data_IF_211523103384
#
_entry.id   IF_211523103384
#
_cell.length_a   1.000
_cell.length_b   1.000
_cell.length_c   1.000
_cell.angle_alpha   90.00
_cell.angle_beta   90.00
_cell.angle_gamma   90.00
#
_symmetry.space_group_name_H-M   'P 1'
#
loop_
_entity.id
_entity.type
_entity.pdbx_description
1 polymer ?
#
# COMPACT_ATOMS: atom_id res chain seq x y z
N UNK A 1 -20.63 11.61 27.48
CA UNK A 1 -19.14 11.51 26.65
C UNK A 1 -18.43 13.06 26.70
N UNK A 2 -17.50 13.57 27.17
CA UNK A 2 -16.87 14.73 26.87
C UNK A 2 -16.19 14.90 25.90
N UNK A 3 -15.89 15.96 24.65
CA UNK A 3 -15.36 15.80 24.10
C UNK A 3 -13.66 16.13 24.45
N UNK A 4 -12.57 15.05 23.51
CA UNK A 4 -11.25 15.53 23.88
C UNK A 4 -10.80 16.61 22.87
N UNK A 5 -10.76 18.16 23.87
CA UNK A 5 -10.56 19.13 23.45
C UNK A 5 -8.60 19.09 24.24
N UNK A 6 -7.91 19.58 23.02
CA UNK A 6 -6.73 19.64 22.60
C UNK A 6 -7.17 22.03 23.35
N UNK A 7 -6.09 21.87 25.07
CA UNK A 7 -6.17 23.04 25.20
C UNK A 7 -5.05 24.28 24.24
N UNK A 8 -5.13 25.39 24.27
CA UNK A 8 -4.54 26.37 23.27
C UNK A 8 -3.10 26.03 23.89
N UNK A 9 -2.03 25.72 23.17
CA UNK A 9 -0.57 25.98 23.44
C UNK A 9 -0.13 27.27 23.57
N UNK A 10 0.50 27.43 24.52
CA UNK A 10 0.52 29.09 24.52
C UNK A 10 2.46 28.70 24.23
N UNK A 11 2.74 29.61 23.01
CA UNK A 11 4.04 29.58 23.09
C UNK A 11 5.28 29.82 23.94
N UNK A 12 5.92 28.84 24.48
CA UNK A 12 7.10 29.11 25.36
C UNK A 12 8.49 27.95 24.51
N UNK A 13 9.66 28.76 24.84
CA UNK A 13 10.61 28.17 24.37
C UNK A 13 11.11 27.44 25.15
N UNK A 14 10.47 26.96 26.06
CA UNK A 14 11.30 26.13 27.19
C UNK A 14 11.54 24.94 26.46
N UNK A 15 12.60 24.19 26.51
CA UNK A 15 12.53 22.77 26.05
C UNK A 15 12.12 21.48 27.30
N UNK A 16 12.39 21.85 28.04
CA UNK A 16 11.31 21.26 29.13
C UNK A 16 10.01 21.21 29.36
N UNK A 17 9.94 22.22 28.94
CA UNK A 17 7.92 21.88 28.64
C UNK A 17 7.67 21.10 27.48
N UNK A 18 8.32 21.42 26.18
CA UNK A 18 8.33 20.81 25.05
C UNK A 18 8.04 19.11 25.21
N UNK A 19 9.72 18.86 25.92
CA UNK A 19 9.36 17.34 26.53
C UNK A 19 8.06 16.83 27.11
N UNK A 20 7.44 17.90 28.42
CA UNK A 20 6.53 16.68 29.22
C UNK A 20 5.49 16.97 28.14
N UNK A 21 4.97 18.22 27.21
CA UNK A 21 3.87 17.90 26.48
C UNK A 21 3.78 16.64 25.32
N UNK A 22 5.08 16.25 24.63
CA UNK A 22 5.41 15.14 24.08
C UNK A 22 5.39 14.25 25.14
N UNK A 23 5.94 13.60 26.70
CA UNK A 23 5.12 12.84 27.19
C UNK A 23 3.86 12.93 27.85
N UNK A 24 3.09 14.19 27.94
CA UNK A 24 1.62 14.00 28.04
C UNK A 24 0.99 13.45 26.15
N UNK A 25 1.37 13.91 25.22
CA UNK A 25 0.98 13.73 24.20
C UNK A 25 0.95 11.75 24.19
N UNK A 26 2.47 11.33 23.92
CA UNK A 26 2.38 10.15 23.92
C UNK A 26 1.33 9.24 25.33
N UNK A 27 1.25 9.76 26.93
CA UNK A 27 0.75 9.14 27.77
C UNK A 27 -1.10 8.86 26.87
N UNK A 28 -1.53 9.96 26.56
CA UNK A 28 -2.76 10.04 25.80
C UNK A 28 -2.81 9.14 24.80
N UNK A 29 -1.63 8.55 24.18
CA UNK A 29 -1.87 7.84 23.23
C UNK A 29 -1.62 6.31 23.78
N UNK A 30 -1.33 5.84 24.98
CA UNK A 30 -1.79 4.98 25.47
C UNK A 30 0.14 4.09 25.27
N UNK A 31 0.98 4.90 25.06
CA UNK A 31 1.83 4.02 24.96
C UNK A 31 3.20 4.31 25.95
N UNK A 32 3.65 3.96 26.61
CA UNK A 32 4.90 3.86 27.93
C UNK A 32 6.25 4.25 27.41
N UNK A 33 6.93 5.67 28.32
CA UNK A 33 8.08 5.55 27.77
C UNK A 33 9.05 4.95 28.01
N UNK A 34 8.86 4.02 28.75
CA UNK A 34 10.07 3.06 29.52
C UNK A 34 10.36 1.57 28.12
N UNK A 35 8.97 1.34 27.52
CA UNK A 35 9.34 0.74 26.67
C UNK A 35 10.01 1.16 25.61
N UNK A 36 9.42 2.57 25.01
CA UNK A 36 9.57 3.11 23.85
C UNK A 36 10.98 3.72 23.77
N UNK A 37 11.60 4.43 25.50
CA UNK A 37 13.32 4.80 25.18
C UNK A 37 14.55 3.41 25.02
N UNK A 38 13.34 2.23 25.60
CA UNK A 38 14.94 1.00 25.43
C UNK A 38 15.02 0.49 23.98
N UNK A 39 14.28 1.02 23.68
CA UNK A 39 14.41 0.19 21.68
C UNK A 39 15.03 1.33 20.70
N UNK A 40 15.57 2.66 21.30
CA UNK A 40 15.65 3.44 20.22
C UNK A 40 17.32 4.17 21.34
N UNK A 41 18.15 3.83 22.19
CA UNK A 41 19.35 3.87 22.35
C UNK A 41 20.40 3.02 21.76
N UNK A 42 19.64 2.40 21.07
CA UNK A 42 20.64 1.75 20.03
C UNK A 42 21.21 2.82 18.38
N UNK A 43 22.60 3.39 18.50
CA UNK A 43 22.45 4.64 17.70
C UNK A 43 22.28 4.66 16.39
N UNK A 44 20.70 3.95 16.07
CA UNK A 44 20.56 4.32 14.45
C UNK A 44 20.47 5.34 14.14
N UNK A 45 21.39 5.66 12.94
CA UNK A 45 21.47 6.83 12.31
C UNK A 45 20.49 7.00 11.06
N UNK A 46 19.91 6.11 10.95
CA UNK A 46 18.18 6.17 10.37
C UNK A 46 16.76 5.91 11.10
N UNK A 47 15.44 6.97 10.36
CA UNK A 47 14.37 6.65 10.73
C UNK A 47 14.24 5.11 10.74
N UNK A 48 13.73 4.50 11.65
CA UNK A 48 13.11 3.12 11.54
C UNK A 48 11.83 3.27 12.30
N UNK A 49 10.18 3.00 11.01
CA UNK A 49 9.32 3.15 11.64
C UNK A 49 9.08 2.20 13.00
N UNK A 50 8.40 2.71 14.05
CA UNK A 50 7.84 1.56 14.82
C UNK A 50 7.06 0.69 14.79
N UNK A 51 7.56 -0.80 14.10
CA UNK A 51 6.74 -1.66 13.75
C UNK A 51 5.29 -2.14 14.81
N UNK A 52 5.74 -1.81 16.11
CA UNK A 52 4.85 -2.21 16.97
C UNK A 52 3.51 -1.54 17.24
N UNK A 53 4.25 -0.31 17.58
CA UNK A 53 3.43 0.64 17.29
C UNK A 53 2.17 0.69 16.61
N UNK A 54 3.02 0.75 15.10
CA UNK A 54 1.77 0.59 13.81
C UNK A 54 1.01 -0.91 14.36
N UNK A 55 0.92 -2.09 14.57
CA UNK A 55 0.42 -2.92 14.84
C UNK A 55 -0.46 -2.96 15.71
N UNK A 56 0.14 -1.96 17.06
CA UNK A 56 -1.15 -2.22 18.22
C UNK A 56 -2.61 -1.03 17.71
N UNK A 57 -1.91 -0.19 17.03
CA UNK A 57 -3.03 0.79 16.27
C UNK A 57 -4.00 0.33 15.41
N UNK A 58 -3.54 -0.74 14.34
CA UNK A 58 -4.37 -1.60 14.09
C UNK A 58 -4.93 -2.71 13.95
N UNK A 59 -4.36 -3.39 14.90
CA UNK A 59 -5.08 -4.30 16.11
C UNK A 59 -6.47 -3.41 16.98
N UNK A 60 -6.12 -2.27 17.25
CA UNK A 60 -7.21 -1.56 18.44
C UNK A 60 -8.25 -1.23 17.02
N UNK A 61 -7.89 -0.60 16.23
CA UNK A 61 -8.78 -0.09 15.18
C UNK A 61 -9.68 -1.44 14.48
N UNK A 62 -8.94 -2.85 14.10
CA UNK A 62 -10.18 -4.04 13.72
C UNK A 62 -11.02 -4.46 15.05
N UNK A 63 -10.49 -4.43 16.26
CA UNK A 63 -10.88 -5.08 17.26
C UNK A 63 -12.13 -4.21 17.66
N UNK A 64 -11.86 -2.71 17.37
CA UNK A 64 -13.25 -1.94 17.77
C UNK A 64 -14.18 -1.83 16.69
N UNK A 65 -14.51 -2.49 15.47
CA UNK A 65 -15.29 -2.84 14.67
C UNK A 65 -15.64 -3.90 14.45
N UNK A 66 -15.53 -5.06 15.88
CA UNK A 66 -15.73 -6.36 15.93
C UNK A 66 -15.23 -7.65 15.94
N UNK A 67 -15.12 -8.44 16.65
CA UNK A 67 -14.12 -9.85 16.43
C UNK A 67 -15.01 -11.00 15.90
N UNK A 68 -14.74 -11.42 14.84
CA UNK A 68 -15.25 -12.69 14.51
C UNK A 68 -14.56 -14.07 14.19
N UNK A 69 -14.76 -14.88 15.22
CA UNK A 69 -13.27 -16.00 14.90
C UNK A 69 -13.89 -17.08 14.01
N UNK A 70 -12.67 -17.42 13.81
CA UNK A 70 -12.87 -18.45 12.55
C UNK A 70 -13.51 -20.16 13.01
N UNK A 71 -14.59 -20.46 12.61
CA UNK A 71 -14.66 -21.74 13.38
C UNK A 71 -14.35 -22.69 12.19
N UNK A 72 -14.99 -23.61 12.31
CA UNK A 72 -14.33 -25.32 11.11
C UNK A 72 -15.08 -25.04 10.13
N UNK A 73 -16.02 -24.78 10.00
CA UNK A 73 -17.02 -24.47 8.60
C UNK A 73 -16.10 -23.54 7.50
N UNK A 74 -15.58 -22.54 8.22
CA UNK A 74 -14.68 -21.44 7.56
C UNK A 74 -13.60 -22.06 7.09
N UNK A 75 -12.86 -23.32 8.09
CA UNK A 75 -11.91 -23.53 7.48
C UNK A 75 -12.47 -24.83 6.39
N UNK A 76 -13.26 -25.28 6.29
CA UNK A 76 -13.64 -26.63 5.58
C UNK A 76 -13.88 -25.53 4.34
N UNK A 77 -15.11 -24.72 4.19
CA UNK A 77 -15.59 -23.86 2.79
C UNK A 77 -13.79 -22.96 1.91
N UNK A 78 -13.08 -22.36 2.73
CA UNK A 78 -11.88 -22.05 2.31
C UNK A 78 -11.39 -22.76 1.80
N UNK A 79 -10.70 -24.07 2.57
CA UNK A 79 -9.75 -25.01 2.23
C UNK A 79 -10.43 -25.88 0.78
N UNK A 80 -11.68 -25.96 0.92
CA UNK A 80 -12.33 -26.29 -0.39
C UNK A 80 -12.09 -25.47 -1.72
N UNK A 81 -12.00 -24.10 -1.36
CA UNK A 81 -12.14 -23.48 -2.32
C UNK A 81 -10.87 -23.32 -2.88
N UNK A 82 -9.81 -23.20 -1.95
CA UNK A 82 -8.37 -22.80 -2.38
C UNK A 82 -7.97 -24.17 -2.87
N UNK A 83 -8.32 -25.53 -2.71
CA UNK A 83 -7.98 -26.75 -3.60
C UNK A 83 -8.70 -27.24 -4.96
N UNK A 84 -9.77 -26.11 -4.82
CA UNK A 84 -10.72 -25.97 -6.51
C UNK A 84 -9.58 -25.14 -7.30
N UNK A 85 -9.31 -23.88 -6.52
CA UNK A 85 -8.60 -22.71 -7.50
C UNK A 85 -7.33 -23.64 -7.51
N UNK A 86 -6.37 -24.11 -6.74
CA UNK A 86 -5.22 -24.64 -7.12
C UNK A 86 -5.05 -25.74 -8.03
N UNK A 87 -6.37 -26.36 -8.46
CA UNK A 87 -6.49 -27.21 -9.29
C UNK A 87 -6.35 -26.32 -10.82
N UNK A 88 -7.62 -25.48 -10.84
CA UNK A 88 -7.82 -24.78 -12.11
C UNK A 88 -6.61 -23.87 -12.69
N UNK A 89 -6.00 -22.93 -11.88
CA UNK A 89 -4.66 -22.55 -12.11
C UNK A 89 -3.59 -23.24 -12.47
N UNK A 90 -3.55 -24.32 -12.66
CA UNK A 90 -2.81 -24.73 -12.93
C UNK A 90 -2.59 -25.07 -15.07
N UNK A 91 -4.08 -24.84 -15.18
CA UNK A 91 -4.60 -25.01 -16.67
C UNK A 91 -3.93 -23.56 -17.20
N UNK A 92 -4.36 -22.43 -16.33
CA UNK A 92 -4.44 -21.11 -16.51
C UNK A 92 -3.34 -20.58 -16.09
N UNK A 93 -2.03 -20.79 -15.95
CA UNK A 93 -0.98 -20.07 -16.26
C UNK A 93 0.39 -20.94 -15.43
N UNK A 94 1.66 -20.57 -15.99
CA UNK A 94 2.80 -21.35 -16.28
C UNK A 94 3.56 -21.38 -15.13
N UNK A 95 3.15 -20.15 -13.58
CA UNK A 95 3.84 -20.55 -12.48
C UNK A 95 3.18 -21.50 -11.63
N UNK A 96 4.27 -22.39 -11.05
CA UNK A 96 3.48 -23.67 -10.38
C UNK A 96 2.84 -23.34 -9.42
N UNK A 97 2.35 -24.29 -8.67
CA UNK A 97 1.20 -23.80 -6.97
C UNK A 97 2.74 -23.98 -6.21
N UNK A 98 2.42 -22.74 -4.78
CA UNK A 98 3.45 -22.41 -3.99
C UNK A 98 2.99 -23.86 -3.11
N UNK A 99 4.51 -25.08 -3.36
CA UNK A 99 4.50 -26.06 -2.72
C UNK A 99 5.14 -25.94 -1.53
N UNK A 100 5.72 -24.56 -1.47
CA UNK A 100 7.35 -24.90 -0.28
C UNK A 100 6.91 -24.70 0.92
N UNK A 101 5.87 -24.48 1.62
CA UNK A 101 5.61 -23.86 3.10
C UNK A 101 4.60 -24.98 4.24
N UNK A 102 4.51 -25.81 3.00
CA UNK A 102 3.67 -27.05 4.08
C UNK A 102 3.43 -27.43 5.60
N UNK A 103 4.23 -26.87 6.19
CA UNK A 103 4.09 -26.98 7.77
C UNK A 103 2.97 -26.16 8.59
N UNK A 104 2.87 -24.96 8.17
CA UNK A 104 1.50 -23.99 8.86
C UNK A 104 0.54 -24.09 8.34
N UNK A 105 0.44 -24.10 6.57
CA UNK A 105 -0.68 -24.11 5.91
C UNK A 105 -1.99 -23.18 6.07
N UNK A 106 -1.57 -21.83 6.29
CA UNK A 106 -2.49 -21.13 7.35
C UNK A 106 -2.91 -20.38 6.42
N UNK A 107 -4.14 -20.73 5.45
CA UNK A 107 -4.53 -19.77 4.24
C UNK A 107 -6.00 -19.02 4.48
N UNK A 108 -6.25 -19.51 6.17
CA UNK A 108 -7.65 -18.51 6.67
C UNK A 108 -6.75 -17.78 7.47
N UNK A 109 -7.73 -16.46 7.43
CA UNK A 109 -6.91 -15.10 8.35
C UNK A 109 -8.26 -14.52 8.66
N UNK A 110 -8.16 -14.36 10.32
CA UNK A 110 -8.99 -12.63 10.98
C UNK A 110 -8.70 -11.71 10.36
N UNK A 111 -9.39 -11.05 10.31
CA UNK A 111 -8.37 -9.31 10.03
C UNK A 111 -7.38 -9.25 10.96
N UNK A 112 -7.29 -9.04 12.76
CA UNK A 112 -6.54 -9.33 13.20
C UNK A 112 -5.57 -10.03 12.63
N UNK A 113 -5.36 -11.35 12.43
CA UNK A 113 -4.14 -12.51 11.80
C UNK A 113 -3.44 -11.88 10.33
N UNK A 114 -4.38 -11.06 9.83
CA UNK A 114 -4.45 -10.20 8.54
C UNK A 114 -3.21 -9.44 8.87
N UNK A 115 -3.25 -8.63 10.12
CA UNK A 115 -2.35 -7.44 10.46
C UNK A 115 -1.22 -7.60 11.08
N UNK A 116 -0.97 -8.86 11.80
CA UNK A 116 0.58 -9.38 12.13
C UNK A 116 0.78 -9.85 11.25
N UNK A 117 0.25 -10.86 10.13
CA UNK A 117 0.96 -11.12 8.82
C UNK A 117 1.38 -10.00 8.17
N UNK A 118 1.22 -9.16 7.65
CA UNK A 118 1.44 -8.18 6.99
C UNK A 118 2.34 -7.38 7.31
N UNK A 119 2.17 -6.63 8.98
CA UNK A 119 2.60 -5.49 9.03
C UNK A 119 4.18 -5.24 8.78
N UNK A 120 5.29 -6.35 8.47
CA UNK A 120 6.55 -6.84 8.37
C UNK A 120 6.85 -5.89 7.06
N UNK A 121 6.10 -6.53 6.36
CA UNK A 121 5.95 -6.32 4.70
C UNK A 121 5.45 -4.68 4.45
N UNK A 122 4.48 -4.37 5.28
CA UNK A 122 4.59 -2.67 5.51
C UNK A 122 5.56 -1.98 5.54
N UNK A 123 5.84 -2.38 6.70
CA UNK A 123 7.21 -1.40 7.62
C UNK A 123 8.33 -1.40 6.25
N UNK A 124 8.72 -2.63 5.75
CA UNK A 124 9.77 -2.65 4.58
C UNK A 124 9.31 -2.19 3.26
N UNK A 125 8.18 -1.49 3.10
CA UNK A 125 7.78 -0.62 2.14
C UNK A 125 7.53 0.39 2.26
N UNK A 126 7.21 0.71 3.03
CA UNK A 126 7.30 2.19 3.65
C UNK A 126 8.67 3.07 4.17
N UNK A 127 9.04 2.47 4.84
CA UNK A 127 10.24 2.89 5.61
C UNK A 127 11.17 4.10 4.56
N UNK A 128 11.22 3.67 3.20
CA UNK A 128 12.35 4.50 2.53
C UNK A 128 11.31 5.73 2.54
N UNK A 129 9.88 5.75 2.43
CA UNK A 129 9.50 7.02 2.41
C UNK A 129 9.15 7.40 3.36
N UNK A 130 9.15 7.23 4.82
CA UNK A 130 9.46 7.73 5.82
C UNK A 130 10.93 8.32 5.73
N UNK A 131 12.21 7.40 5.82
CA UNK A 131 13.39 8.40 5.67
C UNK A 131 13.76 9.08 4.44
N UNK A 132 13.14 9.47 3.11
CA UNK A 132 13.08 10.59 2.48
C UNK A 132 12.13 11.56 3.00
N UNK A 133 10.98 11.69 3.61
CA UNK A 133 10.54 12.54 4.64
C UNK A 133 10.82 13.32 5.66
N UNK A 134 12.08 12.98 6.07
CA UNK A 134 13.02 13.16 7.04
C UNK A 134 14.40 13.88 6.91
N UNK A 135 14.83 13.14 5.49
CA UNK A 135 15.73 13.94 5.40
C UNK A 135 15.60 15.37 4.63
N UNK A 136 13.97 15.59 4.41
CA UNK A 136 13.62 16.59 3.56
C UNK A 136 13.24 17.71 4.81
N UNK A 137 12.87 16.93 5.76
CA UNK A 137 12.77 17.55 7.12
C UNK A 137 13.84 18.50 7.83
N UNK A 138 14.84 17.58 7.85
CA UNK A 138 16.45 17.73 8.31
C UNK A 138 16.69 18.55 7.39
N UNK A 139 16.66 18.90 5.87
CA UNK A 139 17.77 19.48 5.68
C UNK A 139 16.74 21.11 5.16
N UNK A 140 15.56 21.08 5.72
CA UNK A 140 14.94 22.20 6.39
C UNK A 140 15.33 23.30 7.39
N UNK A 141 15.38 22.42 8.56
CA UNK A 141 16.50 22.68 9.85
C UNK A 141 17.70 23.33 9.82
N UNK A 142 18.54 22.32 8.90
CA UNK A 142 20.45 22.90 8.64
C UNK A 142 19.96 24.42 7.95
N UNK A 143 19.06 24.72 7.42
CA UNK A 143 19.13 25.94 6.31
C UNK A 143 18.69 27.02 7.26
N UNK A 144 18.25 27.12 8.57
CA UNK A 144 18.01 28.30 9.57
C UNK A 144 18.82 28.23 10.90
N UNK A 145 19.08 29.23 10.62
CA UNK A 145 20.34 29.87 12.24
C UNK A 145 19.13 29.94 13.30
N UNK A 146 19.47 29.06 14.44
CA UNK A 146 19.16 29.19 15.36
C UNK A 146 19.67 30.26 16.53
N UNK A 147 18.10 30.88 17.14
CA UNK A 147 18.59 31.45 18.36
C UNK A 147 19.53 31.64 19.11
N UNK A 148 20.41 32.56 19.74
CA UNK A 148 21.33 31.64 20.66
C UNK A 148 20.53 31.62 21.96
N UNK A 149 20.66 30.31 22.57
CA UNK A 149 19.87 29.62 23.60
C UNK A 149 19.47 28.24 23.12
N UNK A 150 19.01 27.98 22.29
CA UNK A 150 18.28 26.98 21.68
C UNK A 150 19.01 25.68 22.21
N UNK A 151 18.54 24.45 22.49
CA UNK A 151 18.97 23.22 22.61
C UNK A 151 19.79 23.10 21.23
N UNK A 152 20.80 22.01 21.55
CA UNK A 152 21.63 22.12 20.18
C UNK A 152 21.02 20.99 19.07
N UNK A 153 21.36 21.42 17.95
CA UNK A 153 20.66 21.32 16.61
C UNK A 153 20.17 19.82 16.88
N UNK A 154 21.77 18.85 16.78
CA UNK A 154 21.27 17.71 16.99
C UNK A 154 19.77 16.61 17.90
N UNK A 155 20.32 17.44 18.89
CA UNK A 155 18.94 17.27 20.07
C UNK A 155 17.32 17.34 18.99
N UNK A 156 17.32 18.51 18.97
CA UNK A 156 16.07 19.09 18.23
C UNK A 156 15.88 18.05 17.13
N UNK A 157 16.65 17.92 16.38
CA UNK A 157 16.67 16.55 15.23
C UNK A 157 16.49 15.17 15.35
N UNK A 158 17.06 15.09 16.45
CA UNK A 158 16.44 13.71 17.32
C UNK A 158 15.01 13.55 17.78
N UNK A 159 14.53 14.15 18.39
CA UNK A 159 13.34 14.71 18.85
C UNK A 159 12.34 15.02 17.80
N UNK A 160 12.60 15.69 16.89
CA UNK A 160 11.81 15.44 15.20
C UNK A 160 11.65 14.06 14.99
N UNK A 161 13.05 14.14 14.69
CA UNK A 161 12.68 12.70 14.03
C UNK A 161 11.74 11.55 14.56
N UNK A 162 11.62 11.49 15.98
CA UNK A 162 11.37 10.41 16.64
C UNK A 162 10.00 11.23 16.88
N UNK A 163 9.29 12.03 16.29
CA UNK A 163 8.22 12.50 16.40
C UNK A 163 7.28 11.91 15.11
N UNK A 164 8.26 12.10 14.34
CA UNK A 164 8.21 12.01 12.86
C UNK A 164 7.23 10.85 12.78
N UNK A 165 9.03 10.03 13.04
CA UNK A 165 8.34 8.36 13.00
C UNK A 165 7.10 8.07 14.11
N UNK A 166 6.91 8.35 15.08
CA UNK A 166 5.71 8.26 15.67
C UNK A 166 4.32 8.49 15.06
N UNK A 167 4.17 9.26 14.31
CA UNK A 167 3.35 10.22 13.56
C UNK A 167 3.10 9.15 12.57
N UNK A 168 3.76 8.75 10.96
CA UNK A 168 4.10 7.71 10.68
C UNK A 168 3.67 6.71 10.67
N UNK A 169 3.81 5.86 11.92
CA UNK A 169 3.58 4.56 12.66
C UNK A 169 2.05 4.98 13.08
N UNK A 170 1.54 5.96 13.55
CA UNK A 170 0.77 5.69 13.84
C UNK A 170 -0.57 5.85 12.87
N UNK A 171 -0.74 6.77 11.35
CA UNK A 171 -0.84 6.77 10.36
C UNK A 171 -1.19 5.30 9.70
N UNK A 172 0.22 5.05 9.63
CA UNK A 172 0.16 3.60 8.66
C UNK A 172 -1.01 2.41 9.84
N UNK A 173 -0.70 2.56 11.20
CA UNK A 173 -1.39 1.85 11.64
C UNK A 173 -2.77 1.81 11.53
N UNK A 174 -3.34 3.01 11.72
CA UNK A 174 -4.53 3.49 10.90
C UNK A 174 -4.75 2.90 9.34
N UNK A 175 -4.20 3.08 8.48
CA UNK A 175 -4.81 2.85 7.29
C UNK A 175 -4.78 1.52 7.57
N UNK A 176 -3.42 0.55 7.49
CA UNK A 176 -3.68 -1.07 7.78
C UNK A 176 -4.63 -1.30 8.65
N UNK A 177 -5.65 -1.03 9.73
CA UNK A 177 -6.71 -1.17 10.19
C UNK A 177 -7.45 -0.92 9.38
N UNK A 178 -7.75 0.39 8.37
CA UNK A 178 -8.71 0.46 7.60
C UNK A 178 -8.85 -0.51 6.58
N UNK A 179 -7.68 -1.22 5.81
CA UNK A 179 -7.62 -2.05 4.88
C UNK A 179 -8.12 -3.53 5.07
N UNK A 180 -7.73 -4.00 6.36
CA UNK A 180 -7.95 -4.96 7.03
C UNK A 180 -9.43 -5.11 6.84
N UNK A 181 -10.51 -4.38 6.79
CA UNK A 181 -11.50 -4.42 6.98
C UNK A 181 -12.23 -4.60 5.12
N UNK A 182 -11.41 -4.06 4.30
CA UNK A 182 -11.53 -4.14 2.95
C UNK A 182 -11.15 -5.06 2.12
N UNK A 183 -9.62 -5.72 2.72
CA UNK A 183 -9.85 -6.89 1.67
C UNK A 183 -9.84 -8.50 1.78
N UNK A 184 -10.07 -9.12 1.08
CA UNK A 184 -10.50 -10.19 0.79
C UNK A 184 -9.86 -11.02 1.13
N UNK A 185 -7.93 -11.16 1.30
CA UNK A 185 -7.06 -11.83 0.73
C UNK A 185 -5.73 -11.10 1.07
N UNK A 186 -4.50 -11.85 1.21
CA UNK A 186 -2.96 -11.07 1.28
C UNK A 186 -2.65 -10.36 0.80
N UNK A 187 -2.72 -10.53 -1.11
CA UNK A 187 -2.06 -9.78 -2.02
C UNK A 187 -3.07 -8.88 -2.72
N UNK A 188 -4.61 -8.83 -1.70
CA UNK A 188 -5.24 -7.87 -2.37
C UNK A 188 -4.80 -6.05 -2.80
N UNK A 189 -3.80 -5.75 -1.87
CA UNK A 189 -2.98 -4.41 -1.91
C UNK A 189 -2.53 -4.54 -3.08
N UNK A 190 -2.08 -5.45 -3.94
CA UNK A 190 -0.88 -5.72 -5.02
C UNK A 190 0.26 -5.50 -4.51
N UNK A 191 0.82 -5.33 -3.50
CA UNK A 191 1.92 -5.22 -2.60
C UNK A 191 2.61 -6.97 -2.27
N UNK A 192 3.81 -7.02 -2.17
CA UNK A 192 4.17 -7.93 -1.49
C UNK A 192 4.62 -7.94 -0.07
N UNK A 193 3.67 -7.72 0.96
CA UNK A 193 3.57 -8.27 2.06
C UNK A 193 3.89 -9.04 3.16
N UNK A 194 3.97 -10.52 2.38
CA UNK A 194 3.92 -11.26 3.06
C UNK A 194 5.57 -12.38 2.64
N UNK A 195 6.18 -12.91 3.07
CA UNK A 195 7.72 -13.36 2.72
C UNK A 195 7.22 -14.83 3.57
N UNK A 196 7.60 -16.32 3.13
CA UNK A 196 6.88 -16.33 1.49
C UNK A 196 6.11 -15.99 1.34
N UNK A 197 5.64 -15.44 -0.30
CA UNK A 197 4.25 -15.17 -1.05
C UNK A 197 3.82 -16.54 -0.60
N UNK A 198 2.43 -16.19 -0.64
CA UNK A 198 1.45 -17.71 0.03
C UNK A 198 0.35 -16.81 -0.10
N UNK A 199 -0.70 -18.66 -0.93
CA UNK A 199 -2.20 -17.68 -0.66
C UNK A 199 -2.75 -17.65 0.83
N UNK A 200 -3.86 -16.44 0.85
CA UNK A 200 -5.03 -16.69 2.20
C UNK A 200 -6.34 -15.21 2.19
N UNK A 201 -6.91 -15.91 2.40
CA UNK A 201 -8.20 -15.18 2.50
C UNK A 201 -8.35 -15.00 3.91
N UNK A 202 -9.50 -14.01 3.50
CA UNK A 202 -10.44 -13.42 5.01
C UNK A 202 -11.96 -13.68 4.98
N UNK A 203 -12.32 -14.90 5.32
CA UNK A 203 -13.40 -15.30 5.12
C UNK A 203 -15.20 -14.29 5.58
N UNK A 204 -15.10 -13.89 7.15
CA UNK A 204 -15.58 -12.89 7.53
C UNK A 204 -15.72 -11.49 5.92
N UNK A 205 -14.75 -11.12 5.59
CA UNK A 205 -14.43 -9.86 4.43
C UNK A 205 -15.47 -10.48 3.00
N UNK A 206 -15.04 -11.97 3.05
CA UNK A 206 -15.76 -12.44 2.05
C UNK A 206 -17.25 -12.76 1.68
N UNK A 207 -17.79 -12.96 2.91
CA UNK A 207 -18.92 -13.01 3.19
C UNK A 207 -19.53 -11.57 3.37
N UNK A 208 -18.90 -10.71 3.65
CA UNK A 208 -19.59 -9.10 3.84
C UNK A 208 -19.52 -8.46 2.22
N UNK A 209 -18.70 -8.90 1.79
CA UNK A 209 -18.13 -9.07 0.28
C UNK A 209 -19.30 -9.28 -0.83
N UNK A 210 -20.00 -10.70 -0.53
CA UNK A 210 -20.72 -11.44 -1.32
C UNK A 210 -22.15 -11.16 -1.12
N UNK A 211 -22.57 -10.17 0.09
CA UNK A 211 -23.79 -9.73 0.50
C UNK A 211 -24.81 -9.47 -0.36
N UNK A 212 -24.52 -8.24 -0.88
CA UNK A 212 -25.02 -7.39 -1.68
C UNK A 212 -25.91 -8.54 -3.36
N UNK A 213 -24.45 -9.17 -3.77
CA UNK A 213 -24.32 -9.86 -4.90
C UNK A 213 -25.64 -10.71 -5.37
N UNK A 214 -25.96 -11.79 -4.93
CA UNK A 214 -26.75 -12.26 -4.85
C UNK A 214 -26.54 -14.14 -5.55
N UNK A 215 -25.29 -13.85 -5.78
CA UNK A 215 -24.06 -15.00 -6.05
C UNK A 215 -23.97 -16.25 -4.99
N UNK A 216 -24.14 -17.79 -5.14
CA UNK A 216 -24.15 -18.59 -4.54
C UNK A 216 -22.08 -18.21 -3.88
N UNK A 217 -22.63 -18.67 -2.54
CA UNK A 217 -21.43 -17.57 -1.51
C UNK A 217 -19.92 -18.82 -2.07
N UNK A 218 -20.73 -20.24 -2.11
CA UNK A 218 -18.97 -20.98 -2.80
C UNK A 218 -18.74 -20.46 -4.12
N UNK A 219 -19.10 -19.77 -5.01
CA UNK A 219 -18.94 -19.08 -6.42
C UNK A 219 -17.89 -18.13 -5.92
N UNK A 220 -18.57 -17.27 -4.94
CA UNK A 220 -17.56 -15.85 -4.63
C UNK A 220 -16.31 -16.64 -3.81
N UNK A 221 -16.21 -17.38 -2.65
CA UNK A 221 -15.08 -18.45 -2.28
C UNK A 221 -14.07 -18.51 -3.48
N UNK A 222 -14.59 -19.12 -4.65
CA UNK A 222 -13.74 -19.75 -5.82
C UNK A 222 -12.63 -18.44 -6.16
N UNK A 223 -13.69 -17.81 -6.10
CA UNK A 223 -13.56 -16.41 -7.09
C UNK A 223 -12.19 -15.51 -6.67
N UNK A 224 -12.52 -15.41 -5.18
CA UNK A 224 -11.48 -14.66 -4.55
C UNK A 224 -9.98 -15.68 -4.27
N UNK A 225 -10.41 -17.26 -4.03
CA UNK A 225 -8.92 -17.82 -3.91
C UNK A 225 -8.69 -18.14 -5.25
N UNK A 226 -9.10 -18.00 -6.63
CA UNK A 226 -8.40 -18.36 -7.65
C UNK A 226 -7.47 -17.00 -8.08
N UNK A 227 -7.72 -15.93 -7.33
CA UNK A 227 -7.42 -14.57 -7.55
C UNK A 227 -6.19 -14.47 -6.49
N UNK A 228 -6.14 -15.15 -5.21
CA UNK A 228 -5.34 -15.06 -4.33
C UNK A 228 -4.18 -16.16 -4.65
N UNK A 229 -4.66 -17.27 -5.40
CA UNK A 229 -4.19 -18.49 -5.77
C UNK A 229 -2.94 -18.27 -6.90
N UNK A 230 -3.47 -17.24 -7.74
CA UNK A 230 -2.55 -16.68 -9.02
C UNK A 230 -1.59 -15.26 -8.22
N UNK A 231 -2.40 -14.38 -8.00
CA UNK A 231 -1.29 -13.67 -7.31
C UNK A 231 0.05 -14.02 -6.16
N UNK A 232 -0.83 -15.12 -5.78
CA UNK A 232 0.74 -15.76 -4.70
C UNK A 232 1.84 -16.50 -5.48
N UNK A 233 1.29 -17.56 -6.69
CA UNK A 233 2.23 -17.70 -8.07
C UNK A 233 2.77 -16.71 -8.57
N UNK A 234 2.38 -15.81 -8.87
CA UNK A 234 3.19 -14.55 -9.71
C UNK A 234 4.42 -13.89 -8.69
N UNK A 235 3.76 -13.70 -7.09
CA UNK A 235 5.18 -12.85 -6.44
C UNK A 235 6.07 -14.07 -6.18
N UNK A 236 5.67 -15.54 -5.92
CA UNK A 236 6.43 -16.53 -5.50
C UNK A 236 7.92 -16.84 -7.08
N UNK A 237 7.15 -16.62 -8.22
CA UNK A 237 7.97 -16.88 -8.95
C UNK A 237 8.62 -15.63 -9.91
N UNK A 238 8.31 -14.23 -9.50
CA UNK A 238 8.91 -12.98 -9.70
C UNK A 238 9.38 -12.41 -9.00
N UNK A 239 10.41 -12.72 -8.01
CA UNK A 239 11.23 -12.19 -6.57
C UNK A 239 11.63 -10.26 -7.41
N UNK A 240 12.14 -10.41 -8.14
CA UNK A 240 11.91 -8.93 -9.02
C UNK A 240 10.72 -7.98 -8.96
N UNK A 241 10.16 -8.60 -9.02
CA UNK A 241 8.87 -7.64 -9.19
C UNK A 241 9.33 -6.94 -7.61
N UNK A 242 8.89 -7.73 -6.43
CA UNK A 242 8.81 -7.09 -5.05
C UNK A 242 10.02 -5.85 -5.36
N UNK A 243 11.05 -6.07 -5.55
CA UNK A 243 12.43 -5.35 -5.75
C UNK A 243 11.58 -4.24 -6.46
N UNK A 244 10.87 -4.59 -7.53
CA UNK A 244 10.69 -2.89 -9.00
C UNK A 244 9.93 -2.25 -7.93
N UNK A 245 8.78 -3.26 -7.18
CA UNK A 245 7.69 -2.01 -6.62
C UNK A 245 8.27 -1.12 -5.60
N UNK A 246 9.04 -1.63 -4.43
CA UNK A 246 10.02 -1.27 -3.35
C UNK A 246 10.42 -0.23 -3.86
N UNK A 247 11.29 -0.16 -5.03
CA UNK A 247 12.45 0.61 -5.60
C UNK A 247 11.77 1.80 -5.84
N UNK A 248 10.11 1.64 -6.85
CA UNK A 248 9.89 2.78 -7.39
C UNK A 248 9.36 3.75 -6.11
N UNK A 249 8.58 2.86 -5.36
CA UNK A 249 8.09 3.72 -3.77
C UNK A 249 9.09 3.85 -3.46
N UNK A 250 10.66 3.78 -3.16
CA UNK A 250 11.37 4.65 -2.38
C UNK A 250 12.29 5.58 -3.60
N UNK A 251 12.03 5.46 -4.66
CA UNK A 251 11.75 6.78 -5.57
C UNK A 251 11.21 7.70 -5.37
N UNK A 252 10.19 7.58 -5.37
CA UNK A 252 9.16 8.34 -5.15
C UNK A 252 9.64 9.05 -4.05
N UNK A 253 10.09 8.17 -2.39
CA UNK A 253 10.21 8.75 -1.26
C UNK A 253 11.59 9.78 -1.21
N UNK A 254 12.39 9.61 -1.89
CA UNK A 254 13.34 10.11 -1.84
C UNK A 254 13.67 11.82 -3.22
N UNK A 255 13.00 11.60 -3.80
CA UNK A 255 12.13 12.25 -4.87
C UNK A 255 11.24 14.13 -4.10
N UNK A 256 10.94 12.84 -2.56
CA UNK A 256 10.06 14.42 -1.44
C UNK A 256 11.03 15.73 -1.42
N UNK A 257 10.84 16.92 -1.77
CA UNK A 257 11.28 17.98 -1.68
C UNK A 257 10.60 18.99 -0.84
N UNK A 258 11.00 19.65 0.19
CA UNK A 258 10.17 20.88 0.71
C UNK A 258 10.66 21.91 0.82
N UNK A 259 9.90 22.47 -0.17
CA UNK A 259 10.12 24.37 -0.51
C UNK A 259 9.71 24.90 0.76
N UNK A 260 10.63 25.29 1.91
CA UNK A 260 10.41 26.23 2.58
C UNK A 260 9.86 27.70 1.93
N UNK A 261 10.71 28.26 0.91
CA UNK A 261 9.89 29.45 0.24
C UNK A 261 8.24 29.25 -0.52
N UNK A 262 7.51 28.16 -0.89
CA UNK A 262 6.62 27.73 -1.36
C UNK A 262 5.62 27.92 -0.21
N UNK A 263 6.09 27.46 0.83
CA UNK A 263 5.49 26.87 2.13
C UNK A 263 5.25 28.43 2.48
N UNK A 264 6.04 29.32 2.65
CA UNK A 264 5.95 30.61 3.20
C UNK A 264 4.72 31.34 2.31
N UNK A 265 5.37 31.59 1.20
CA UNK A 265 4.45 32.16 0.27
C UNK A 265 2.80 31.50 0.44
N UNK A 266 2.05 30.26 0.38
CA UNK A 266 1.26 29.67 0.50
C UNK A 266 0.61 30.03 1.79
N UNK A 267 1.45 30.69 2.62
CA UNK A 267 1.21 31.12 4.36
C UNK A 267 0.23 32.51 4.19
N UNK A 268 1.23 33.42 3.57
CA UNK A 268 1.29 34.50 3.20
C UNK A 268 0.13 34.68 2.50
N UNK A 269 -0.70 34.24 1.60
CA UNK A 269 -1.70 34.25 0.46
C UNK A 269 -2.58 32.97 1.19
N UNK A 270 -2.74 32.64 2.06
CA UNK A 270 -3.52 32.25 3.13
C UNK A 270 -4.21 32.95 4.16
N UNK A 271 -3.07 34.09 4.61
CA UNK A 271 -3.53 34.54 5.67
C UNK A 271 -3.92 35.79 5.02
N UNK A 272 -3.41 36.42 3.75
CA UNK A 272 -4.10 37.68 2.95
C UNK A 272 -5.88 37.23 2.20
N UNK A 273 -6.08 35.96 1.81
CA UNK A 273 -6.99 35.47 1.60
C UNK A 273 -8.23 35.15 2.62
N UNK A 274 -7.57 34.95 3.95
CA UNK A 274 -8.39 35.11 5.07
C UNK A 274 -8.46 33.35 4.85
N UNK A 275 -7.97 32.01 4.29
CA UNK A 275 -8.17 31.13 4.41
C UNK A 275 -7.65 30.75 6.17
N UNK A 276 -6.77 31.16 6.38
CA UNK A 276 -5.78 31.37 7.85
C UNK A 276 -6.61 32.52 8.30
N UNK A 277 -7.42 32.14 9.11
CA UNK A 277 -8.18 33.23 10.69
C UNK A 277 -6.78 33.00 11.63
N UNK A 278 -6.46 34.09 11.94
CA UNK A 278 -5.50 33.46 13.47
C UNK A 278 -6.26 33.45 14.67
N UNK A 279 -7.66 34.13 14.65
CA UNK A 279 -8.72 34.06 15.80
C UNK A 279 -9.37 32.48 15.83
N UNK A 280 -9.43 31.86 14.52
CA UNK A 280 -10.15 30.64 14.12
C UNK A 280 -9.17 29.62 14.64
N UNK A 281 -8.65 28.66 15.01
CA UNK A 281 -8.04 27.82 14.71
C UNK A 281 -8.46 26.54 14.20
N UNK A 282 -10.19 26.63 13.87
CA UNK A 282 -10.58 25.27 13.37
C UNK A 282 -9.89 25.97 11.50
N UNK A 283 -10.16 27.28 11.21
CA UNK A 283 -9.67 27.57 9.99
C UNK A 283 -8.48 26.64 9.51
N UNK A 284 -7.73 27.02 10.67
CA UNK A 284 -6.01 25.93 10.30
C UNK A 284 -6.05 24.35 9.84
N UNK A 285 -7.05 23.90 10.63
CA UNK A 285 -7.08 22.43 10.33
C UNK A 285 -7.97 22.42 8.54
N UNK A 286 -8.78 23.00 8.59
CA UNK A 286 -9.56 22.93 7.39
C UNK A 286 -8.88 23.17 6.16
N UNK A 287 -7.69 24.36 5.98
CA UNK A 287 -6.80 24.85 5.13
C UNK A 287 -5.24 22.93 5.06
N UNK A 288 -5.44 23.45 6.02
CA UNK A 288 -4.64 22.02 5.72
C UNK A 288 -5.37 20.86 5.10
N UNK A 289 -6.47 20.26 5.29
CA UNK A 289 -7.64 19.69 4.92
C UNK A 289 -7.62 19.79 3.30
N UNK A 290 -7.49 21.22 2.98
CA UNK A 290 -7.35 21.68 1.76
C UNK A 290 -6.42 21.29 0.60
N UNK A 291 -5.12 21.14 1.43
CA UNK A 291 -4.04 20.57 0.61
C UNK A 291 -3.32 22.14 0.67
N UNK A 292 -3.61 23.24 1.23
CA UNK A 292 -2.55 23.84 1.87
C UNK A 292 -1.27 23.28 2.44
N UNK A 293 0.20 23.91 1.78
CA UNK A 293 1.21 23.90 2.12
C UNK A 293 1.66 22.03 1.94
N UNK A 294 1.16 21.75 0.78
CA UNK A 294 1.27 20.41 0.11
C UNK A 294 2.35 20.77 -0.72
N UNK A 295 3.44 20.16 -0.79
CA UNK A 295 4.72 20.38 -1.81
C UNK A 295 4.42 20.40 -3.62
N UNK A 296 4.58 20.71 -4.41
CA UNK A 296 4.65 20.22 -5.79
C UNK A 296 5.65 19.13 -5.97
N UNK A 297 5.06 18.06 -6.61
CA UNK A 297 5.22 16.79 -7.19
C UNK A 297 6.52 16.96 -7.91
N UNK A 298 8.04 16.64 -8.33
CA UNK A 298 8.80 16.64 -8.97
C UNK A 298 8.77 15.59 -9.83
N UNK A 299 9.36 16.30 -10.98
CA UNK A 299 9.45 15.23 -12.09
C UNK A 299 10.29 13.90 -11.87
N UNK A 300 10.49 13.35 -11.03
CA UNK A 300 11.46 12.00 -10.61
C UNK A 300 10.14 11.37 -9.64
N UNK A 301 9.33 11.99 -8.94
CA UNK A 301 8.31 11.27 -8.32
C UNK A 301 7.23 11.50 -9.08
N UNK A 302 7.07 12.16 -10.12
CA UNK A 302 6.07 11.61 -10.97
C UNK A 302 5.72 10.55 -12.08
N UNK A 303 7.24 10.65 -12.44
CA UNK A 303 8.16 9.13 -13.06
C UNK A 303 8.06 7.98 -12.29
N UNK A 304 7.95 7.63 -10.69
CA UNK A 304 7.92 6.91 -10.27
C UNK A 304 6.66 6.17 -9.78
N UNK A 305 5.90 7.36 -9.22
CA UNK A 305 4.29 7.41 -9.14
C UNK A 305 4.33 6.15 -10.60
N UNK A 306 3.99 7.15 -11.62
CA UNK A 306 3.58 6.31 -13.27
C UNK A 306 4.21 4.83 -13.34
N UNK A 307 5.81 4.65 -13.10
CA UNK A 307 5.98 3.25 -12.75
C UNK A 307 4.86 2.03 -11.97
N UNK A 308 4.87 3.16 -10.93
CA UNK A 308 4.05 2.29 -9.70
C UNK A 308 2.77 1.79 -10.33
N UNK A 309 1.93 2.77 -10.78
CA UNK A 309 0.68 2.77 -10.85
C UNK A 309 0.55 2.29 -12.24
N UNK A 310 1.35 1.56 -13.16
CA UNK A 310 1.70 0.20 -14.35
C UNK A 310 1.90 -0.92 -14.00
N UNK A 311 2.69 -1.01 -12.86
CA UNK A 311 3.05 -2.37 -12.44
C UNK A 311 1.88 -2.78 -11.59
N UNK A 312 1.44 -1.87 -10.69
CA UNK A 312 -0.07 -2.94 -9.94
C UNK A 312 -0.85 -2.45 -11.13
N UNK A 313 -1.25 -1.59 -12.30
CA UNK A 313 -2.36 -2.47 -13.05
C UNK A 313 -2.07 -3.51 -13.80
N UNK A 314 -0.94 -3.60 -14.38
CA UNK A 314 -0.57 -5.09 -14.85
C UNK A 314 -0.59 -6.19 -14.19
N UNK A 315 -0.47 -6.56 -12.66
CA UNK A 315 -0.48 -7.29 -11.50
C UNK A 315 -1.89 -7.45 -11.49
N UNK A 316 -2.67 -6.47 -11.59
CA UNK A 316 -4.15 -6.52 -11.14
C UNK A 316 -4.95 -7.11 -12.96
N UNK A 317 -4.30 -6.30 -13.99
CA UNK A 317 -4.91 -7.32 -15.08
C UNK A 317 -4.35 -8.64 -15.41
N UNK A 318 -3.38 -8.74 -14.72
CA UNK A 318 -2.91 -10.23 -15.37
C UNK A 318 -3.79 -11.33 -14.16
N UNK A 319 -4.11 -11.11 -13.29
CA UNK A 319 -4.56 -11.92 -11.85
C UNK A 319 -6.22 -12.13 -12.90
N UNK A 320 -6.71 -10.69 -13.52
CA UNK A 320 -8.08 -11.08 -13.92
C UNK A 320 -8.31 -11.70 -15.04
N UNK A 321 -7.27 -11.83 -15.80
CA UNK A 321 -7.07 -12.65 -17.34
C UNK A 321 -6.60 -14.20 -16.71
N UNK A 322 -5.62 -14.56 -15.96
CA UNK A 322 -5.96 -15.47 -15.58
C UNK A 322 -7.18 -16.70 -14.30
N UNK A 323 -7.73 -15.47 -13.64
CA UNK A 323 -8.92 -15.68 -12.78
C UNK A 323 -9.95 -16.24 -13.96
N UNK A 324 -10.17 -15.31 -15.26
CA UNK A 324 -10.74 -15.29 -16.43
C UNK A 324 -10.70 -16.79 -16.68
N UNK A 325 -9.42 -16.89 -17.05
CA UNK A 325 -9.43 -18.20 -18.11
C UNK A 325 -9.17 -19.92 -17.31
N UNK A 326 -8.82 -19.37 -16.19
CA UNK A 326 -9.04 -20.64 -14.85
C UNK A 326 -9.93 -21.36 -14.36
N UNK A 327 -11.24 -20.01 -14.22
CA UNK A 327 -12.76 -20.17 -14.10
C UNK A 327 -13.60 -20.64 -15.40
N UNK A 328 -13.41 -19.76 -16.17
CA UNK A 328 -13.82 -20.47 -17.60
C UNK A 328 -15.48 -20.66 -17.27
N UNK A 329 -16.24 -21.80 -17.88
CA UNK A 329 -17.74 -21.72 -17.27
C UNK A 329 -17.78 -22.63 -16.50
N UNK A 330 -16.76 -23.44 -15.43
CA UNK A 330 -16.94 -23.25 -14.26
C UNK A 330 -17.73 -22.82 -13.34
N UNK A 331 -17.48 -21.52 -13.97
CA UNK A 331 -18.09 -20.66 -12.49
C UNK A 331 -19.19 -19.58 -13.52
N UNK A 332 -20.47 -20.28 -13.53
CA UNK A 332 -21.40 -19.27 -14.17
C UNK A 332 -21.57 -17.68 -14.43
N UNK A 333 -21.16 -17.41 -12.28
CA UNK A 333 -21.20 -16.12 -12.27
C UNK A 333 -20.07 -15.35 -12.15
N UNK A 334 -18.95 -15.67 -13.25
CA UNK A 334 -17.82 -15.00 -12.90
C UNK A 334 -17.78 -13.53 -13.24
N UNK A 335 -19.00 -13.27 -14.87
CA UNK A 335 -18.99 -12.00 -14.92
C UNK A 335 -19.41 -11.09 -14.21
N UNK A 336 -20.79 -11.45 -13.43
CA UNK A 336 -21.19 -10.62 -12.17
C UNK A 336 -20.06 -10.71 -11.28
N UNK A 337 -18.79 -11.31 -10.80
CA UNK A 337 -17.97 -11.27 -9.89
C UNK A 337 -16.95 -10.64 -10.26
N UNK A 338 -16.38 -10.51 -11.73
CA UNK A 338 -15.48 -9.90 -12.29
C UNK A 338 -16.31 -8.12 -12.09
N UNK A 339 -17.05 -8.43 -12.10
CA UNK A 339 -17.47 -6.56 -12.81
C UNK A 339 -18.05 -5.65 -11.10
N UNK A 340 -18.58 -6.63 -10.46
CA UNK A 340 -18.37 -6.18 -8.83
C UNK A 340 -16.97 -5.67 -8.34
N UNK A 341 -15.79 -6.75 -8.34
CA UNK A 341 -14.72 -6.87 -8.28
C UNK A 341 -14.18 -5.13 -8.87
N UNK A 342 -14.69 -4.60 -10.46
CA UNK A 342 -14.03 -3.57 -11.00
C UNK A 342 -14.62 -2.46 -10.50
N UNK A 343 -15.75 -2.67 -10.40
CA UNK A 343 -16.72 -0.90 -9.80
C UNK A 343 -16.66 -0.58 -8.44
N UNK A 344 -15.80 -1.86 -7.39
CA UNK A 344 -15.21 -1.34 -5.86
C UNK A 344 -13.80 -1.19 -6.15
N UNK A 345 -13.20 -1.39 -6.83
CA UNK A 345 -11.77 -1.09 -7.24
C UNK A 345 -11.60 0.24 -7.36
N UNK A 346 -12.69 0.64 -8.34
CA UNK A 346 -13.10 2.07 -8.83
C UNK A 346 -13.40 3.11 -8.07
N UNK A 347 -13.94 3.21 -6.72
CA UNK A 347 -14.79 3.55 -5.66
C UNK A 347 -13.75 3.46 -4.71
N UNK A 348 -13.02 2.38 -4.18
CA UNK A 348 -12.23 1.85 -2.99
C UNK A 348 -11.61 1.32 -3.22
N UNK A 349 -9.87 1.12 -3.96
CA UNK A 349 -8.96 -0.09 -4.32
C UNK A 349 -8.35 0.42 -2.81
N UNK A 350 -8.10 -0.85 -2.38
CA UNK A 350 -7.32 -0.65 -0.89
C UNK A 350 -5.49 0.14 -1.18
N UNK A 351 -5.05 -0.30 -2.30
CA UNK A 351 -3.95 0.54 -2.86
C UNK A 351 -4.00 1.84 -2.77
N UNK A 352 -5.64 2.30 -3.37
CA UNK A 352 -5.74 3.92 -4.01
C UNK A 352 -5.66 4.29 -2.08
N UNK A 353 -7.01 3.48 -1.30
CA UNK A 353 -6.61 4.12 0.11
C UNK A 353 -5.31 4.31 0.80
N UNK A 354 -4.88 3.01 0.50
CA UNK A 354 -3.56 3.37 1.31
C UNK A 354 -2.41 4.70 0.49
N UNK A 355 -2.64 4.73 -1.04
CA UNK A 355 -1.84 5.86 -1.40
C UNK A 355 -2.38 7.30 -1.28
N UNK A 356 -3.66 7.19 -1.53
CA UNK A 356 -4.38 8.48 -1.18
C UNK A 356 -4.26 8.94 0.83
N UNK A 357 -3.95 7.76 1.73
CA UNK A 357 -3.60 8.44 3.42
C UNK A 357 -2.07 8.28 3.36
N UNK A 358 -1.17 7.90 2.43
CA UNK A 358 0.13 8.31 2.98
C UNK A 358 0.86 9.17 1.90
N UNK A 359 0.40 9.37 0.94
CA UNK A 359 0.77 10.06 -0.11
C UNK A 359 -0.10 11.62 -0.82
N UNK A 360 -1.54 11.49 -0.45
CA UNK A 360 -2.53 12.50 -1.24
C UNK A 360 -2.96 11.98 -2.63
N UNK A 361 -2.16 10.84 -2.58
CA UNK A 361 -2.69 10.28 -4.29
C UNK A 361 -3.36 10.08 -4.83
N UNK A 362 -4.31 10.09 -5.98
CA UNK A 362 -5.36 8.98 -6.52
C UNK A 362 -4.59 8.16 -7.84
N UNK A 363 -4.61 6.88 -7.29
CA UNK A 363 -4.50 6.31 -8.68
C UNK A 363 -5.41 5.91 -9.43
N UNK A 364 -5.23 6.06 -10.72
CA UNK A 364 -5.82 6.34 -11.93
C UNK A 364 -6.82 4.81 -12.45
N UNK A 365 -8.19 4.54 -12.42
CA UNK A 365 -9.04 3.16 -12.21
C UNK A 365 -8.97 2.74 -13.79
N UNK A 366 -8.67 3.90 -15.03
CA UNK A 366 -8.30 3.59 -16.25
C UNK A 366 -7.60 2.74 -16.10
N UNK A 367 -6.07 2.50 -15.93
CA UNK A 367 -5.31 1.65 -16.03
C UNK A 367 -5.43 0.51 -16.25
N UNK A 368 -6.27 0.18 -14.75
CA UNK A 368 -6.69 -1.52 -14.70
C UNK A 368 -6.94 -1.45 -15.51
N UNK A 369 -7.93 -0.99 -16.23
CA UNK A 369 -8.67 -1.26 -17.61
C UNK A 369 -8.29 -2.23 -19.01
N UNK A 370 -6.88 -0.98 -19.06
CA UNK A 370 -6.27 -1.44 -20.27
C UNK A 370 -5.31 -2.14 -19.93
N UNK A 371 -4.92 -2.83 -18.78
CA UNK A 371 -3.70 -3.87 -18.31
C UNK A 371 -4.72 -4.81 -18.41
N UNK A 372 -5.83 -5.15 -18.01
CA UNK A 372 -6.63 -6.22 -18.46
C UNK A 372 -7.10 -6.53 -19.83
N UNK A 373 -7.06 -5.73 -20.89
CA UNK A 373 -7.26 -6.10 -21.93
C UNK A 373 -5.71 -6.27 -22.76
N UNK A 374 -4.68 -5.90 -22.41
CA UNK A 374 -3.52 -6.06 -22.48
C UNK A 374 -3.23 -7.54 -22.47
N UNK A 375 -3.41 -7.77 -21.06
CA UNK A 375 -3.00 -9.50 -21.00
C UNK A 375 -3.93 -10.53 -21.95
N UNK A 376 -4.94 -10.44 -21.67
CA UNK A 376 -6.01 -10.91 -22.79
C UNK A 376 -5.59 -10.89 -24.33
N UNK A 377 -5.47 -10.00 -24.60
CA UNK A 377 -5.06 -9.69 -25.92
C UNK A 377 -3.46 -10.48 -26.55
N UNK A 378 -2.51 -10.60 -25.53
CA UNK A 378 -1.38 -11.16 -25.67
C UNK A 378 -1.63 -12.65 -25.62
N UNK A 379 -2.15 -12.86 -24.83
CA UNK A 379 -3.03 -14.65 -24.92
C UNK A 379 -3.51 -14.82 -26.02
N UNK A 380 -4.35 -14.07 -26.91
CA UNK A 380 -5.12 -14.08 -27.69
C UNK A 380 -4.17 -14.39 -28.99
N UNK A 381 -3.55 -13.40 -29.35
CA UNK A 381 -2.53 -13.24 -30.19
C UNK A 381 -1.49 -14.10 -30.47
N UNK A 382 -0.99 -14.82 -29.05
CA UNK A 382 -0.05 -15.81 -29.17
C UNK A 382 -0.30 -17.47 -28.04
N UNK A 383 -0.10 -16.78 -26.98
CA UNK A 383 -0.50 -18.39 -25.87
C UNK A 383 0.00 -17.64 -24.52
N UNK A 384 -0.81 -18.29 -23.54
CA UNK A 384 -0.63 -18.47 -22.44
C UNK A 384 1.29 -18.67 -21.75
N UNK A 385 1.76 -19.19 -22.16
CA UNK A 385 3.33 -19.40 -22.65
C UNK A 385 3.92 -17.88 -22.66
N UNK A 386 3.61 -16.95 -23.57
CA UNK A 386 4.09 -15.61 -23.74
C UNK A 386 3.46 -14.68 -22.78
N UNK A 387 2.30 -14.80 -22.73
CA UNK A 387 1.40 -14.17 -21.50
C UNK A 387 2.42 -14.05 -20.29
N UNK A 388 2.62 -15.42 -19.57
CA UNK A 388 3.13 -15.47 -18.47
C UNK A 388 4.90 -14.62 -18.93
N UNK A 389 5.18 -15.51 -19.97
CA UNK A 389 6.51 -14.86 -20.12
C UNK A 389 7.21 -13.18 -20.24
N UNK A 390 6.18 -12.27 -20.25
CA UNK A 390 6.02 -10.69 -20.13
C UNK A 390 6.80 -10.39 -18.59
N UNK A 391 6.28 -11.46 -17.53
CA UNK A 391 6.76 -11.30 -16.27
C UNK A 391 8.73 -11.54 -16.27
N UNK A 392 9.21 -11.38 -17.59
CA UNK A 392 10.49 -11.99 -17.00
C UNK A 392 11.43 -11.20 -18.46
N UNK A 393 10.51 -10.29 -18.56
CA UNK A 393 11.15 -8.81 -19.46
C UNK A 393 11.31 -7.56 -19.04
N UNK A 394 11.11 -6.70 -20.14
CA UNK A 394 10.68 -5.24 -19.28
C UNK A 394 9.00 -5.12 -19.69
N UNK A 395 9.10 -4.65 -18.11
CA UNK A 395 7.57 -4.01 -18.46
C UNK A 395 6.87 -2.66 -19.24
N UNK A 396 5.66 -3.31 -20.00
CA UNK A 396 5.21 -2.50 -21.07
C UNK A 396 4.84 -0.90 -20.13
N UNK A 397 5.28 0.05 -21.00
CA UNK A 397 5.02 1.71 -20.83
C UNK A 397 3.42 1.92 -21.19
N UNK A 398 2.95 2.16 -20.40
CA UNK A 398 1.51 3.01 -20.56
C UNK A 398 0.85 2.95 -21.77
N UNK A 399 1.89 3.47 -23.21
CA UNK A 399 1.49 3.26 -24.68
C UNK A 399 1.03 1.83 -25.01
N UNK A 400 2.23 1.34 -24.54
CA UNK A 400 2.30 -0.23 -25.27
C UNK A 400 0.74 -1.09 -24.60
N UNK A 401 0.56 -0.64 -23.73
CA UNK A 401 -0.81 -1.49 -22.92
C UNK A 401 -1.81 -1.32 -24.08
N UNK A 402 -2.18 -0.45 -25.00
CA UNK A 402 -2.69 -0.01 -25.81
C UNK A 402 -2.01 -0.64 -27.00
N UNK A 403 -1.03 -1.36 -27.02
CA UNK A 403 -0.87 -2.01 -28.69
C UNK A 403 0.12 -2.97 -28.06
N UNK A 404 -1.07 -4.06 -27.61
CA UNK A 404 -0.14 -5.11 -27.71
C UNK A 404 1.07 -6.38 -28.62
N UNK A 405 0.64 -6.06 -29.22
CA UNK A 405 1.11 -6.68 -30.82
C UNK A 405 2.28 -5.76 -30.82
N UNK A 406 1.95 -4.22 -30.69
CA UNK A 406 3.71 -3.40 -30.68
C UNK A 406 4.76 -3.96 -29.76
N UNK A 407 3.92 -3.87 -28.81
CA UNK A 407 5.11 -5.10 -27.57
C UNK A 407 5.25 -5.69 -27.63
N UNK A 408 4.80 -7.44 -28.13
CA UNK A 408 5.76 -8.16 -28.59
C UNK A 408 6.41 -7.93 -29.61
N UNK A 409 6.39 -7.29 -30.88
CA UNK A 409 7.45 -6.85 -31.62
C UNK A 409 8.44 -5.92 -31.21
N UNK A 410 8.46 -5.36 -29.57
CA UNK A 410 9.65 -4.77 -29.09
C UNK A 410 10.24 -5.55 -28.48
N UNK A 411 9.76 -6.80 -28.39
CA UNK A 411 10.43 -7.54 -26.99
C UNK A 411 10.90 -8.81 -27.64
N UNK A 412 10.46 -8.91 -28.64
CA UNK A 412 10.63 -10.16 -29.84
C UNK A 412 12.20 -10.07 -30.34
N UNK A 413 13.30 -10.52 -29.97
CA UNK A 413 14.83 -10.52 -30.54
C UNK A 413 14.21 -11.54 -32.17
N UNK A 414 14.97 -10.39 -33.12
CA UNK A 414 14.31 -10.47 -34.54
C UNK A 414 15.46 -12.16 -34.64
N UNK A 415 15.27 -12.97 -34.76
CA UNK A 415 15.83 -14.32 -35.45
C UNK A 415 16.70 -14.01 -36.43
N UNK A 416 15.99 -12.82 -37.24
CA UNK A 416 16.65 -12.24 -38.56
C UNK A 416 18.21 -11.06 -38.41
N UNK A 417 19.50 -11.96 -37.69
CA UNK A 417 20.05 -10.62 -37.14
C UNK A 417 20.86 -10.78 -38.90
N UNK A 418 20.78 -11.36 -39.43
CA UNK A 418 21.35 -10.86 -41.41
C UNK A 418 21.04 -9.77 -41.81
N UNK A 419 19.87 -9.32 -41.34
CA UNK A 419 19.44 -7.48 -42.22
C UNK A 419 20.61 -6.46 -41.38
N UNK A 420 20.95 -6.38 -40.30
CA UNK A 420 21.51 -5.39 -39.47
C UNK A 420 22.87 -5.28 -40.08
N UNK A 421 23.24 -6.04 -41.20
CA UNK A 421 24.68 -5.94 -41.52
C UNK A 421 24.65 -5.48 -43.24
N UNK A 422 23.75 -4.53 -43.50
CA UNK A 422 23.92 -3.78 -45.52
C UNK A 422 24.52 -2.40 -44.82
#
# INVERSE_FOLDING_TARGET
>A
MAPFGFSPMSGSEDPEEMKKNIEAAFAQLGITPAGFLNQFNTGASELTLPENVAREIAKKFVTAHGFHPIVTKDINDIQEAMDIANTWLNEATLFPANLSHSTDNKNIYTRADWVDATIAGWQLTVEPLASGLAKAMSSVVDQQELPEGAPPIAAIAGMLRTFIGTLLATQLGQSIGALAHGVTGLHDVGLPLVEPSRPGLIPQNIEEWGADIGVDPSQIRIFHALREGALARLFDNNPWLIDYLRGAIGEYGNGVRIDVQQIQNQAQEAFESGAIDPNNPESFTIALNQGLFTPDESTEQKDALAKLEIALALIDGWADDVVTLAAGDRLPSLNSLRETLRRRRATSSPTQQLFASLFGLEVSPRMSREASAFWTEIRILKDVHTRDHVWSGILPTQAELTDPAGYLRSVEIPDDLSTLGH
#
